data_IF_147876104602
#
_entry.id   IF_147876104602
#
_cell.length_a   1.000
_cell.length_b   1.000
_cell.length_c   1.000
_cell.angle_alpha   90.00
_cell.angle_beta   90.00
_cell.angle_gamma   90.00
#
_symmetry.space_group_name_H-M   'P 1'
#
loop_
_entity.id
_entity.type
_entity.pdbx_description
1 polymer ?
#
# COMPACT_ATOMS: atom_id res chain seq x y z
N UNK A 1 4.11 -23.62 -7.18
CA UNK A 1 5.30 -22.12 -6.94
C UNK A 1 5.28 -22.07 -5.16
N UNK A 2 6.50 -22.54 -5.08
CA UNK A 2 6.72 -22.99 -3.44
C UNK A 2 6.85 -21.50 -2.25
N UNK A 3 5.89 -21.47 -1.77
CA UNK A 3 6.32 -20.45 -0.26
C UNK A 3 7.38 -20.67 0.50
N UNK A 4 8.65 -20.09 -0.31
CA UNK A 4 9.87 -19.99 0.64
C UNK A 4 9.59 -19.12 1.24
N UNK A 5 10.36 -19.75 3.06
CA UNK A 5 10.87 -18.92 3.86
C UNK A 5 11.48 -17.91 3.85
N UNK A 6 11.23 -16.75 3.49
CA UNK A 6 12.08 -15.35 3.37
C UNK A 6 11.88 -14.51 3.95
N UNK A 7 13.65 -14.49 4.75
CA UNK A 7 14.03 -12.98 5.09
C UNK A 7 13.16 -11.59 4.28
N UNK A 8 12.08 -11.33 4.72
CA UNK A 8 11.37 -9.87 4.18
C UNK A 8 12.08 -8.77 4.21
N UNK A 9 12.58 -8.23 3.22
CA UNK A 9 13.03 -6.89 3.36
C UNK A 9 12.21 -5.77 3.78
N UNK A 10 10.63 -6.18 3.30
CA UNK A 10 9.88 -5.25 3.20
C UNK A 10 8.71 -5.94 3.67
N UNK A 11 7.70 -5.71 4.62
CA UNK A 11 6.20 -5.85 4.91
C UNK A 11 5.19 -4.68 5.30
N UNK A 12 3.97 -5.24 4.99
CA UNK A 12 3.07 -4.11 4.99
C UNK A 12 2.06 -4.74 6.61
N UNK A 13 2.40 -3.63 7.51
CA UNK A 13 2.22 -4.07 8.77
C UNK A 13 0.57 -3.50 9.31
N UNK A 14 -0.19 -2.37 9.17
CA UNK A 14 -0.91 -2.12 9.18
C UNK A 14 -1.73 -0.83 8.10
N UNK A 15 -2.89 -0.75 7.87
CA UNK A 15 -3.71 0.38 7.71
C UNK A 15 -4.42 1.17 8.33
N UNK A 16 -4.78 2.69 8.40
CA UNK A 16 -5.37 3.33 9.45
C UNK A 16 -6.39 3.92 8.71
N UNK A 17 -7.95 3.92 8.51
CA UNK A 17 -8.98 4.90 7.85
C UNK A 17 -8.88 5.91 8.49
N UNK A 18 -8.70 6.63 8.44
CA UNK A 18 -8.74 8.49 8.39
C UNK A 18 -10.23 8.54 8.17
N UNK A 19 -10.79 8.90 7.28
CA UNK A 19 -12.06 8.85 6.32
C UNK A 19 -12.30 7.84 5.21
N UNK A 20 -13.27 7.07 5.11
CA UNK A 20 -13.75 6.63 3.68
C UNK A 20 -15.66 7.08 3.90
N UNK A 21 -15.52 7.36 2.62
CA UNK A 21 -16.94 7.53 2.49
C UNK A 21 -17.42 6.90 0.72
N UNK A 22 -18.06 6.43 0.60
CA UNK A 22 -18.58 6.28 -0.46
C UNK A 22 -20.39 6.21 -0.87
N UNK A 23 -20.78 7.35 -1.91
CA UNK A 23 -21.78 7.64 -2.42
C UNK A 23 -22.09 7.86 -3.65
N UNK A 24 -22.69 8.22 -3.83
CA UNK A 24 -23.84 8.52 -5.71
C UNK A 24 -23.34 9.47 -5.77
N UNK A 25 -23.22 9.89 -6.75
CA UNK A 25 -23.15 11.58 -7.37
C UNK A 25 -22.53 10.79 -9.32
N UNK A 26 -22.15 12.27 -9.74
CA UNK A 26 -22.57 12.24 -11.14
C UNK A 26 -20.64 12.62 -11.54
N UNK A 27 -20.47 11.86 -13.09
CA UNK A 27 -19.21 12.01 -13.12
C UNK A 27 -18.50 13.63 -14.13
N UNK A 28 -17.83 14.22 -15.01
CA UNK A 28 -17.61 14.94 -15.34
C UNK A 28 -18.43 14.35 -16.49
N UNK A 29 -18.81 13.12 -16.77
CA UNK A 29 -19.71 13.00 -18.44
C UNK A 29 -21.15 13.21 -18.03
N UNK A 30 -21.49 13.32 -16.38
CA UNK A 30 -23.42 13.67 -15.67
C UNK A 30 -23.70 11.93 -16.20
N UNK A 31 -22.71 11.01 -16.15
CA UNK A 31 -23.06 9.43 -15.79
C UNK A 31 -23.39 9.54 -14.48
N UNK A 32 -24.23 9.14 -14.06
CA UNK A 32 -24.93 8.39 -12.18
C UNK A 32 -24.07 7.42 -11.97
N UNK A 33 -22.94 7.60 -10.97
CA UNK A 33 -21.82 6.50 -10.67
C UNK A 33 -21.75 6.50 -9.43
N UNK A 34 -21.45 5.44 -8.60
CA UNK A 34 -20.52 5.29 -6.78
C UNK A 34 -19.72 5.85 -7.20
N UNK A 35 -19.01 7.15 -6.57
CA UNK A 35 -18.11 7.83 -5.79
C UNK A 35 -17.49 7.29 -4.23
N UNK A 36 -15.99 7.11 -4.34
CA UNK A 36 -15.52 6.88 -3.22
C UNK A 36 -14.62 7.99 -2.67
N UNK A 37 -14.86 8.86 -1.87
CA UNK A 37 -13.43 9.48 -1.39
C UNK A 37 -12.96 8.87 0.05
N UNK A 38 -11.30 8.94 0.02
CA UNK A 38 -10.82 8.26 1.50
C UNK A 38 -9.17 9.03 1.60
N UNK A 39 -9.41 8.86 2.81
CA UNK A 39 -8.15 9.24 3.68
C UNK A 39 -7.55 7.90 4.22
N UNK A 40 -6.41 7.51 4.04
CA UNK A 40 -5.82 6.60 5.14
C UNK A 40 -4.25 6.98 5.22
N UNK A 41 -3.88 6.16 6.14
CA UNK A 41 -2.41 5.93 6.11
C UNK A 41 -1.73 4.44 6.19
N UNK A 42 -0.73 3.98 5.41
CA UNK A 42 -0.33 2.51 5.23
C UNK A 42 0.67 2.50 5.75
N UNK A 43 1.06 2.17 6.98
CA UNK A 43 2.25 1.36 7.69
C UNK A 43 2.67 -0.06 7.26
N UNK A 44 4.05 0.07 7.06
CA UNK A 44 5.14 -0.44 6.39
C UNK A 44 6.54 -0.18 6.63
N UNK A 45 7.27 -1.83 6.94
CA UNK A 45 8.32 -1.81 7.84
C UNK A 45 8.86 -2.51 6.81
N UNK A 46 10.19 -1.68 6.60
CA UNK A 46 11.74 -2.16 5.78
C UNK A 46 12.74 -2.28 6.66
N UNK A 47 13.20 -3.56 6.15
CA UNK A 47 14.32 -3.85 6.99
C UNK A 47 15.89 -3.93 5.62
N UNK A 48 17.10 -3.20 6.30
CA UNK A 48 18.26 -3.29 5.66
C UNK A 48 19.13 -4.30 6.26
N UNK A 49 19.16 -5.94 5.39
CA UNK A 49 20.26 -6.56 6.01
C UNK A 49 21.47 -6.25 5.67
N UNK A 50 21.73 -5.23 5.31
CA UNK A 50 23.32 -4.97 5.05
C UNK A 50 24.17 -4.72 5.70
N UNK A 51 25.24 -5.13 5.96
CA UNK A 51 26.36 -5.00 7.21
C UNK A 51 26.63 -4.02 6.83
N UNK A 52 27.52 -3.64 5.79
CA UNK A 52 28.58 -2.55 5.84
C UNK A 52 27.93 -1.60 5.20
N UNK A 53 27.12 -1.19 4.55
CA UNK A 53 26.48 0.10 4.11
C UNK A 53 24.58 0.52 3.70
N UNK A 54 24.47 1.80 3.81
CA UNK A 54 22.97 2.29 4.20
C UNK A 54 22.62 1.48 2.79
N UNK A 55 21.11 1.73 2.88
CA UNK A 55 20.08 1.79 1.74
C UNK A 55 19.50 2.97 0.95
N UNK A 56 19.33 4.06 0.25
CA UNK A 56 18.64 4.55 0.03
C UNK A 56 17.10 3.95 -0.70
N UNK A 57 16.55 4.31 0.11
CA UNK A 57 15.05 4.00 -0.23
C UNK A 57 13.92 4.66 -1.00
N UNK A 58 13.08 4.40 -1.64
CA UNK A 58 12.33 5.13 -2.76
C UNK A 58 10.88 4.32 -3.25
N UNK A 59 9.37 4.93 -3.34
CA UNK A 59 8.76 4.15 -3.66
C UNK A 59 8.01 4.41 -4.68
N UNK A 60 7.60 3.81 -5.52
CA UNK A 60 6.40 3.64 -7.20
C UNK A 60 5.11 4.22 -5.85
N UNK A 61 4.16 4.65 -7.38
CA UNK A 61 2.48 4.67 -6.13
C UNK A 61 2.21 3.67 -5.48
N UNK A 62 2.09 3.40 -4.09
CA UNK A 62 1.49 3.07 -3.32
C UNK A 62 -0.67 3.15 -3.20
N UNK A 63 -0.66 2.33 -4.48
CA UNK A 63 -2.35 1.92 -4.35
C UNK A 63 -3.12 1.28 -3.43
N UNK A 64 -4.50 1.98 -3.35
CA UNK A 64 -5.53 1.15 -2.93
C UNK A 64 -6.49 0.64 -3.62
N UNK A 65 -6.75 -0.34 -3.84
CA UNK A 65 -7.74 -0.91 -4.90
C UNK A 65 -8.99 -1.33 -4.30
N UNK A 66 -10.53 -1.26 -5.00
CA UNK A 66 -11.49 -1.68 -4.98
C UNK A 66 -11.56 -2.40 -5.98
N UNK A 67 -11.85 -3.41 -6.31
CA UNK A 67 -12.21 -4.26 -7.36
C UNK A 67 -11.62 -4.16 -8.79
N UNK A 68 -10.21 -3.99 -8.30
CA UNK A 68 -9.12 -3.73 -9.90
C UNK A 68 -9.19 -2.08 -9.90
N UNK A 69 -10.10 -1.40 -9.16
CA UNK A 69 -9.97 0.18 -9.28
C UNK A 69 -9.26 0.60 -8.39
N UNK A 70 -8.33 1.78 -8.89
CA UNK A 70 -7.35 2.24 -7.92
C UNK A 70 -8.41 3.78 -6.96
N UNK A 71 -8.68 3.43 -5.92
CA UNK A 71 -9.95 4.24 -5.54
C UNK A 71 -8.89 5.29 -4.21
N UNK A 72 -7.57 5.22 -4.19
CA UNK A 72 -6.64 5.83 -3.57
C UNK A 72 -5.42 5.70 -4.15
N UNK A 73 -4.41 6.63 -3.70
CA UNK A 73 -2.95 6.80 -4.22
C UNK A 73 -2.07 7.40 -3.52
N UNK A 74 -1.02 6.77 -2.65
CA UNK A 74 -0.05 8.12 -1.91
C UNK A 74 1.59 7.39 -2.31
N UNK A 75 2.51 8.03 -1.66
CA UNK A 75 3.53 7.62 -2.09
C UNK A 75 4.46 7.56 -0.38
N UNK A 76 5.61 6.50 -0.42
CA UNK A 76 6.68 6.60 0.45
C UNK A 76 7.47 7.86 0.17
N UNK A 77 7.67 8.78 0.69
CA UNK A 77 8.99 10.07 0.67
C UNK A 77 10.21 9.14 0.70
N UNK A 78 11.04 9.09 -0.07
CA UNK A 78 12.32 8.91 -0.16
C UNK A 78 13.12 9.27 1.22
N UNK A 79 13.84 8.16 1.49
CA UNK A 79 14.38 8.29 2.92
C UNK A 79 15.86 7.42 2.72
N UNK A 80 16.64 7.87 3.73
CA UNK A 80 18.46 6.71 3.78
C UNK A 80 17.93 5.86 5.22
N UNK A 81 18.22 4.30 5.10
CA UNK A 81 18.51 3.31 6.00
C UNK A 81 20.07 2.81 6.25
N UNK A 82 20.31 2.97 7.96
CA UNK A 82 21.49 2.64 8.17
C UNK A 82 22.12 0.94 7.70
N UNK A 83 22.69 0.51 7.85
CA UNK A 83 22.91 -1.06 7.60
C UNK A 83 22.20 -1.39 8.98
N UNK A 84 21.93 -3.12 8.81
CA UNK A 84 21.35 -3.95 9.91
C UNK A 84 19.99 -3.21 10.87
N UNK A 85 19.15 -2.03 9.91
CA UNK A 85 18.20 -1.36 10.57
C UNK A 85 16.89 -1.90 9.98
N UNK A 86 15.71 -1.47 11.07
CA UNK A 86 14.30 -1.52 10.65
C UNK A 86 14.02 -0.03 10.98
N UNK A 87 13.27 0.06 10.27
CA UNK A 87 12.70 0.97 10.22
C UNK A 87 10.53 1.09 9.68
N UNK A 88 10.26 1.43 10.43
CA UNK A 88 8.95 1.72 9.96
C UNK A 88 8.34 3.07 9.38
N UNK A 89 7.71 2.86 8.45
CA UNK A 89 7.41 3.91 7.26
C UNK A 89 6.02 4.09 7.21
N UNK A 90 5.59 4.97 6.79
CA UNK A 90 3.91 5.54 6.53
C UNK A 90 3.71 5.89 5.28
N UNK A 91 2.94 5.41 4.60
CA UNK A 91 2.58 6.42 3.36
C UNK A 91 0.90 6.89 3.26
N UNK A 92 0.73 7.97 2.79
CA UNK A 92 -0.79 8.70 3.11
C UNK A 92 -1.36 8.35 2.01
N UNK A 93 -2.12 7.80 1.71
CA UNK A 93 -3.08 7.76 0.23
C UNK A 93 -4.70 8.11 0.78
N UNK A 94 -4.25 8.83 -0.67
CA UNK A 94 -5.48 9.73 -0.79
C UNK A 94 -6.55 9.17 -1.88
N UNK A 95 -8.07 9.63 -2.36
CA UNK A 95 -8.73 9.65 -3.33
C UNK A 95 -9.60 10.64 -2.89
N UNK A 96 -10.24 11.13 -3.45
CA UNK A 96 -11.60 12.36 -3.81
C UNK A 96 -12.29 11.78 -5.17
N UNK A 97 -13.63 11.48 -4.85
CA UNK A 97 -14.70 11.53 -5.85
C UNK A 97 -14.44 10.40 -6.34
N UNK A 98 -13.65 9.73 -6.04
CA UNK A 98 -12.99 8.29 -7.35
C UNK A 98 -14.05 7.77 -7.61
N UNK A 99 -14.79 7.38 -9.05
CA UNK A 99 -16.13 7.12 -9.63
C UNK A 99 -15.89 5.46 -9.60
N UNK A 100 -16.46 4.29 -9.38
CA UNK A 100 -16.44 3.06 -9.37
C UNK A 100 -17.22 2.38 -10.48
N UNK A 101 -16.99 2.58 -11.77
CA UNK A 101 -17.21 2.34 -12.76
C UNK A 101 -16.81 0.98 -12.80
N UNK A 102 -17.70 0.12 -13.46
CA UNK A 102 -17.56 -1.27 -13.81
C UNK A 102 -17.26 -2.37 -12.35
N UNK A 103 -17.06 -1.80 -11.13
CA UNK A 103 -17.01 -2.26 -10.03
C UNK A 103 -18.66 -2.73 -9.76
N UNK A 104 -18.78 -4.18 -9.88
CA UNK A 104 -20.28 -4.41 -10.34
C UNK A 104 -20.16 -5.29 -8.47
N UNK A 105 -21.83 -5.05 -8.23
CA UNK A 105 -22.15 -5.55 -6.44
C UNK A 105 -21.94 -3.94 -5.36
N UNK A 106 -22.20 -2.83 -5.13
CA UNK A 106 -22.15 -1.86 -4.81
C UNK A 106 -22.05 -1.49 -3.49
N UNK A 107 -20.36 -1.01 -3.35
CA UNK A 107 -20.24 -0.79 -1.89
C UNK A 107 -21.09 0.08 -1.28
N UNK A 108 -22.15 -0.97 -0.22
CA UNK A 108 -23.30 -0.33 0.70
C UNK A 108 -22.14 -0.40 2.15
N UNK A 109 -22.28 0.99 2.23
CA UNK A 109 -21.84 1.52 3.55
C UNK A 109 -23.04 1.26 4.51
N UNK A 110 -24.21 0.90 4.13
CA UNK A 110 -25.56 0.67 5.01
C UNK A 110 -24.99 -0.28 5.91
N UNK A 111 -24.89 -0.44 7.24
CA UNK A 111 -24.94 -1.31 8.36
C UNK A 111 -23.37 -1.50 9.32
N UNK A 112 -24.33 -2.01 10.64
CA UNK A 112 -23.16 -2.04 11.60
C UNK A 112 -21.76 -2.01 11.59
N UNK A 113 -21.68 -2.97 10.38
CA UNK A 113 -20.41 -3.84 10.32
C UNK A 113 -20.12 -3.56 8.95
N UNK A 114 -20.10 -3.16 8.05
CA UNK A 114 -19.11 -2.80 6.70
C UNK A 114 -17.80 -2.96 6.73
N UNK A 115 -17.21 -4.27 6.65
CA UNK A 115 -16.15 -5.10 6.06
C UNK A 115 -15.68 -4.08 4.63
N UNK A 116 -14.92 -3.73 3.76
CA UNK A 116 -14.41 -3.22 2.82
C UNK A 116 -13.04 -3.90 2.32
N UNK A 117 -13.18 -5.21 0.77
CA UNK A 117 -12.63 -5.94 0.60
C UNK A 117 -11.57 -4.97 -0.45
N UNK A 118 -10.22 -4.72 0.18
CA UNK A 118 -9.26 -4.03 -0.49
C UNK A 118 -7.74 -4.81 -1.31
N UNK A 119 -7.19 -3.95 -2.05
CA UNK A 119 -6.06 -4.31 -2.19
C UNK A 119 -4.98 -3.73 -2.11
N UNK A 120 -3.85 -3.33 -0.87
CA UNK A 120 -3.15 -2.79 -0.98
C UNK A 120 -1.91 -3.53 -2.25
N UNK A 121 -1.16 -2.37 -3.14
CA UNK A 121 -0.35 -3.16 -4.65
C UNK A 121 0.71 -1.88 -4.15
N UNK A 122 1.70 -1.98 -3.94
CA UNK A 122 3.11 -0.62 -4.11
C UNK A 122 4.70 -1.61 -4.46
N UNK A 123 5.22 -0.81 -5.29
CA UNK A 123 6.72 -0.97 -5.19
C UNK A 123 7.27 -0.30 -4.61
N UNK A 124 8.74 -1.23 -3.94
CA UNK A 124 9.59 -0.44 -2.80
C UNK A 124 11.14 -0.39 -4.10
N UNK A 125 11.94 0.51 -3.67
CA UNK A 125 12.48 0.36 -4.91
C UNK A 125 13.89 0.71 -3.55
N UNK A 126 15.17 -0.35 -3.12
CA UNK A 126 16.01 0.70 -2.45
C UNK A 126 17.39 0.38 -3.41
N UNK A 127 18.66 1.36 -3.07
CA UNK A 127 19.88 1.24 -3.54
C UNK A 127 20.76 1.28 -2.37
N UNK A 128 21.56 0.84 -2.94
CA UNK A 128 23.04 0.96 -1.86
C UNK A 128 23.89 0.85 -2.44
N UNK A 129 25.24 1.55 -1.74
CA UNK A 129 26.59 1.22 -2.40
C UNK A 129 27.52 0.91 -1.77
N UNK A 130 27.91 0.16 -2.06
CA UNK A 130 28.75 -1.02 -1.71
C UNK A 130 30.29 -0.63 -1.46
N UNK A 131 30.73 0.09 -2.18
CA UNK A 131 32.23 0.61 -2.52
C UNK A 131 32.03 1.79 -3.07
N UNK A 132 31.89 3.27 -2.30
CA UNK A 132 31.68 4.21 -2.53
C UNK A 132 30.48 4.40 -3.35
N UNK A 133 30.58 5.24 -4.25
CA UNK A 133 29.61 5.46 -5.87
C UNK A 133 30.00 4.03 -6.95
N UNK A 134 31.01 3.48 -6.38
CA UNK A 134 31.84 2.95 -7.71
C UNK A 134 30.66 1.11 -7.88
N UNK A 135 30.29 0.95 -6.74
CA UNK A 135 29.45 -0.56 -6.93
C UNK A 135 27.62 0.10 -6.41
N UNK A 136 27.41 0.41 -7.46
CA UNK A 136 25.51 0.12 -6.83
C UNK A 136 24.69 -0.79 -6.69
N UNK A 137 24.30 -1.43 -5.93
CA UNK A 137 23.48 -2.79 -5.74
C UNK A 137 21.91 -1.79 -5.83
N UNK A 138 20.87 -2.08 -6.61
CA UNK A 138 19.62 -1.56 -6.67
C UNK A 138 18.05 -3.08 -6.54
N UNK A 139 17.70 -2.94 -5.74
CA UNK A 139 16.48 -4.04 -5.35
C UNK A 139 15.12 -3.44 -5.97
N UNK A 140 14.19 -4.60 -6.22
CA UNK A 140 12.93 -3.90 -6.44
C UNK A 140 11.74 -4.87 -5.68
N UNK A 141 11.14 -4.50 -4.81
CA UNK A 141 10.40 -5.37 -4.87
C UNK A 141 8.77 -4.81 -4.56
N UNK A 142 8.12 -5.88 -4.81
CA UNK A 142 6.01 -5.18 -5.49
C UNK A 142 6.29 -6.42 -4.46
N UNK A 143 4.91 -5.45 -3.66
CA UNK A 143 4.00 -6.28 -2.80
C UNK A 143 2.99 -6.19 -3.22
N UNK A 144 2.19 -7.13 -2.85
CA UNK A 144 0.40 -7.10 -2.70
C UNK A 144 -0.54 -7.63 -2.03
N UNK A 145 -1.43 -7.00 -0.88
CA UNK A 145 -2.19 -7.27 -0.18
C UNK A 145 -3.31 -7.55 -0.20
N UNK A 146 -4.25 -8.34 -0.23
CA UNK A 146 -5.57 -8.66 -0.13
C UNK A 146 -6.18 -8.54 1.07
N UNK A 147 -6.73 -7.76 1.92
CA UNK A 147 -6.86 -7.37 3.34
C UNK A 147 -8.79 -6.86 3.20
N UNK A 148 -9.45 -6.98 4.04
CA UNK A 148 -10.51 -6.87 4.42
C UNK A 148 -10.79 -5.70 5.69
N UNK A 149 -11.09 -4.26 5.56
CA UNK A 149 -10.76 -3.29 5.68
C UNK A 149 -12.43 -2.47 7.11
N UNK A 150 -12.73 -2.54 7.55
CA UNK A 150 -14.04 -1.94 8.85
C UNK A 150 -13.62 -0.73 8.55
N UNK A 151 -14.38 -0.11 7.62
CA UNK A 151 -14.38 1.53 7.24
C UNK A 151 -14.84 2.53 8.78
N UNK A 152 -14.88 1.74 9.64
CA UNK A 152 -15.44 2.47 10.88
C UNK A 152 -14.28 2.32 12.33
N UNK A 153 -13.17 1.24 11.50
CA UNK A 153 -12.21 0.85 12.49
C UNK A 153 -10.96 1.77 12.04
N UNK A 154 -10.48 2.54 13.29
CA UNK A 154 -9.18 3.77 12.72
C UNK A 154 -7.66 2.78 12.69
N UNK A 155 -7.91 1.04 12.42
CA UNK A 155 -6.70 0.85 12.49
C UNK A 155 -6.84 -0.71 12.21
N UNK A 156 -6.94 -1.32 11.06
CA UNK A 156 -6.66 -2.92 10.93
C UNK A 156 -5.44 -3.51 10.44
N UNK A 157 -5.05 -4.22 11.22
CA UNK A 157 -3.38 -5.13 10.90
C UNK A 157 -3.33 -5.97 9.89
N UNK A 158 -2.59 -5.66 9.40
CA UNK A 158 -2.68 -6.44 7.37
C UNK A 158 -1.59 -7.99 8.42
N UNK A 159 -2.25 -9.51 7.93
CA UNK A 159 -1.41 -10.32 8.06
C UNK A 159 -0.67 -11.13 7.60
N UNK A 160 0.12 -11.31 7.94
CA UNK A 160 1.46 -11.84 6.63
C UNK A 160 1.40 -12.49 5.66
N UNK A 161 0.54 -13.53 5.66
CA UNK A 161 -0.23 -14.73 5.02
C UNK A 161 -1.31 -13.64 3.71
N UNK A 162 -1.51 -12.53 3.73
CA UNK A 162 -2.75 -11.79 2.62
C UNK A 162 -1.60 -11.20 2.09
N UNK A 163 -0.38 -11.22 2.25
CA UNK A 163 0.58 -10.29 1.00
C UNK A 163 1.32 -11.26 0.89
N UNK A 164 1.33 -11.22 -0.97
CA UNK A 164 2.15 -11.66 -1.77
C UNK A 164 3.61 -10.49 -1.77
N UNK A 165 4.82 -11.11 -2.03
CA UNK A 165 5.78 -10.18 -2.11
C UNK A 165 6.62 -10.88 -3.46
N UNK A 166 6.96 -9.92 -4.64
CA UNK A 166 7.44 -10.28 -5.46
C UNK A 166 9.00 -9.79 -5.69
N UNK A 167 9.83 -10.27 -5.81
CA UNK A 167 11.17 -9.70 -6.38
C UNK A 167 11.82 -9.43 -7.60
N UNK A 168 12.07 -8.36 -8.44
CA UNK A 168 12.36 -8.31 -9.63
C UNK A 168 13.51 -7.75 -9.80
#
# INVERSE_FOLDING_TARGET
>A
MTSTNQHHSVFAQSIAMDNFYAGEGTDHSGVPTKMVTLNCSLNMVVYNPASMFGIHVSSGPVRLLYSEIAIGVGQVHKYYQPSKSHRLVSAVIHGEKVPLYGAGGGLLLSGNDVTVPLTVDFELVSRGYVIGKLVRVTHKVHVTCRIAVDAKRARTRIPKKACAVYKA
#
